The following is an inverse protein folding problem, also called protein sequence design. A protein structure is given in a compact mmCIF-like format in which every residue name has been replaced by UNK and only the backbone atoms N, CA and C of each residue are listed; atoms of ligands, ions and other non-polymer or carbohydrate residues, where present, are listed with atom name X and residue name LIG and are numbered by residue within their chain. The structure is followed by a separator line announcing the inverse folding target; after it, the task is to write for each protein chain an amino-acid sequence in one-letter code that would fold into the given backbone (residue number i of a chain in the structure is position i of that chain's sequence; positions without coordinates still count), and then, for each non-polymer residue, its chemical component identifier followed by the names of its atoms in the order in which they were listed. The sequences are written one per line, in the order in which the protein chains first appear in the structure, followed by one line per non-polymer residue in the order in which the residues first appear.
data_IF_705002639497
#
_entry.id   IF_705002639497
#
_cell.length_a   1.000
_cell.length_b   1.000
_cell.length_c   1.000
_cell.angle_alpha   90.00
_cell.angle_beta   90.00
_cell.angle_gamma   90.00
#
_symmetry.space_group_name_H-M   'P 1'
#
loop_
_entity.id
_entity.type
_entity.pdbx_description
1 polymer ?
#
# COMPACT_ATOMS: atom_id res chain seq x y z
N UNK A 1 7.54 -7.14 -7.80
CA UNK A 1 8.57 -6.23 -7.25
C UNK A 1 9.37 -6.38 -7.53
N UNK A 2 10.24 -5.77 -8.50
CA UNK A 2 11.91 -5.83 -8.89
C UNK A 2 12.76 -5.58 -7.22
N UNK A 3 13.73 -6.29 -7.52
CA UNK A 3 15.29 -6.00 -6.52
C UNK A 3 15.51 -4.26 -6.55
N UNK A 4 15.44 -4.18 -7.90
CA UNK A 4 15.82 -2.90 -8.96
C UNK A 4 15.85 -1.34 -7.86
N UNK A 5 14.79 -1.54 -6.76
CA UNK A 5 14.88 -0.28 -6.51
C UNK A 5 15.89 -0.09 -4.68
N UNK A 6 16.65 -0.94 -4.68
CA UNK A 6 17.32 -0.87 -3.66
C UNK A 6 18.35 0.06 -3.90
N UNK A 7 18.42 1.16 -3.30
CA UNK A 7 19.71 2.12 -3.28
C UNK A 7 19.57 3.23 -4.50
N UNK A 8 18.26 3.26 -4.75
CA UNK A 8 18.30 4.46 -5.91
C UNK A 8 18.05 5.85 -5.55
N UNK A 9 18.21 6.63 -5.64
CA UNK A 9 17.75 8.06 -5.02
C UNK A 9 15.86 8.07 -4.83
N UNK A 10 15.79 8.44 -3.64
CA UNK A 10 14.72 8.89 -3.11
C UNK A 10 14.10 10.16 -3.90
N UNK A 11 13.10 10.29 -4.69
CA UNK A 11 12.03 11.70 -4.77
C UNK A 11 12.47 12.80 -3.54
N UNK A 12 12.50 14.15 -4.09
CA UNK A 12 11.87 14.95 -3.20
C UNK A 12 11.13 15.02 -2.19
N UNK A 13 10.70 15.62 -0.95
CA UNK A 13 9.69 15.63 -0.02
C UNK A 13 8.04 16.32 -0.70
N UNK A 14 8.55 16.95 -1.64
CA UNK A 14 7.63 18.02 -2.51
C UNK A 14 7.20 16.90 -3.74
N UNK A 15 7.87 16.13 -3.96
CA UNK A 15 7.76 15.42 -5.62
C UNK A 15 6.86 14.30 -4.49
N UNK A 16 7.54 13.65 -3.37
CA UNK A 16 6.70 12.55 -2.65
C UNK A 16 5.31 12.91 -2.17
N UNK A 17 5.08 14.53 -2.06
CA UNK A 17 3.83 14.69 -1.19
C UNK A 17 2.72 14.65 -2.61
N UNK A 18 3.26 15.55 -3.63
CA UNK A 18 2.42 15.16 -4.95
C UNK A 18 2.04 14.09 -5.15
N UNK A 19 2.90 12.73 -5.13
CA UNK A 19 2.56 11.69 -5.94
C UNK A 19 2.07 10.86 -4.30
N UNK A 20 1.87 11.38 -3.48
CA UNK A 20 0.86 10.46 -2.11
C UNK A 20 -0.70 11.35 -2.95
N UNK A 21 -0.61 12.62 -2.99
CA UNK A 21 -1.81 13.27 -3.19
C UNK A 21 -2.60 12.57 -4.35
N UNK A 22 -1.69 12.41 -5.29
CA UNK A 22 -2.53 11.74 -6.85
C UNK A 22 -2.88 10.48 -6.40
N UNK A 23 -2.33 9.63 -6.09
CA UNK A 23 -2.80 8.51 -4.96
C UNK A 23 -3.56 8.09 -4.64
N UNK A 24 -4.21 9.29 -3.19
CA UNK A 24 -5.13 9.19 -2.73
C UNK A 24 -6.15 10.00 -3.06
N UNK A 25 -5.80 10.97 -4.60
CA UNK A 25 -7.11 11.17 -5.20
C UNK A 25 -8.02 10.18 -6.24
N UNK A 26 -7.14 9.37 -6.51
CA UNK A 26 -7.75 8.24 -7.10
C UNK A 26 -8.34 6.86 -6.62
N UNK A 27 -7.36 6.47 -5.14
CA UNK A 27 -7.80 5.89 -4.44
C UNK A 27 -8.94 5.83 -3.18
N UNK A 28 -8.54 6.81 -2.21
CA UNK A 28 -9.20 7.33 -1.30
C UNK A 28 -9.51 8.80 -1.58
N UNK A 29 -10.50 9.53 -2.75
CA UNK A 29 -10.07 10.75 -2.66
C UNK A 29 -11.14 11.93 -1.48
N UNK A 30 -12.06 10.72 -0.36
CA UNK A 30 -12.63 11.35 0.95
C UNK A 30 -11.47 11.74 2.17
N UNK A 31 -10.07 11.04 2.29
CA UNK A 31 -9.10 11.34 2.88
C UNK A 31 -8.27 12.76 2.68
N UNK A 32 -8.43 13.01 1.37
CA UNK A 32 -7.98 14.33 0.88
C UNK A 32 -9.40 15.78 1.66
N UNK A 33 -10.19 15.57 1.47
CA UNK A 33 -11.37 16.22 2.10
C UNK A 33 -11.23 16.52 3.63
N UNK A 34 -10.87 15.45 4.57
CA UNK A 34 -10.63 15.96 5.45
C UNK A 34 -8.96 15.72 6.20
N UNK A 35 -8.04 16.38 5.41
CA UNK A 35 -6.93 15.91 5.62
C UNK A 35 -6.34 17.54 7.16
N UNK A 36 -5.97 16.33 7.71
CA UNK A 36 -5.34 17.21 8.88
C UNK A 36 -3.76 17.56 8.32
N UNK A 37 -3.19 17.59 9.78
CA UNK A 37 -1.63 17.31 9.83
C UNK A 37 -1.09 16.70 9.10
N UNK A 38 -0.34 17.10 7.92
CA UNK A 38 0.44 15.99 7.31
C UNK A 38 2.17 16.26 7.48
N UNK A 39 2.99 14.82 7.15
CA UNK A 39 4.12 15.11 7.55
C UNK A 39 5.06 14.30 5.98
N UNK A 40 6.15 14.39 5.57
CA UNK A 40 6.77 13.61 4.63
C UNK A 40 7.91 13.40 5.63
N UNK A 41 8.58 12.10 5.76
CA UNK A 41 9.68 11.56 6.47
C UNK A 41 10.76 10.25 6.10
N UNK A 42 11.83 10.20 5.64
CA UNK A 42 11.97 8.92 5.49
C UNK A 42 11.59 7.94 6.31
N UNK A 43 11.13 6.59 5.71
CA UNK A 43 10.76 5.38 6.49
C UNK A 43 11.90 4.19 5.59
N UNK A 44 12.05 3.64 6.75
CA UNK A 44 12.99 2.23 6.73
C UNK A 44 12.39 1.03 7.08
N UNK A 45 12.01 -0.25 6.57
CA UNK A 45 11.50 -1.10 7.38
C UNK A 45 12.38 -2.37 6.29
N UNK A 46 12.63 -3.60 7.59
CA UNK A 46 13.13 -4.53 7.23
C UNK A 46 11.61 -5.55 6.60
N UNK A 47 11.61 -6.30 5.45
CA UNK A 47 11.03 -7.19 4.96
C UNK A 47 11.78 -8.31 4.61
N UNK A 48 10.62 -9.71 5.22
CA UNK A 48 11.27 -10.65 4.72
C UNK A 48 10.82 -11.33 3.75
N UNK A 49 11.63 -11.40 2.25
CA UNK A 49 10.91 -11.78 1.32
C UNK A 49 11.48 -13.55 1.30
N UNK A 50 10.30 -14.15 0.86
CA UNK A 50 10.22 -15.73 0.40
C UNK A 50 10.23 -15.93 -0.78
N UNK A 51 11.14 -16.09 -1.80
CA UNK A 51 11.30 -16.30 -3.31
C UNK A 51 11.54 -17.56 -3.63
N UNK A 52 11.81 -18.61 -4.32
CA UNK A 52 12.63 -19.92 -4.73
C UNK A 52 13.29 -20.61 -3.37
N UNK A 53 12.03 -20.71 -2.33
CA UNK A 53 12.26 -21.19 -0.94
C UNK A 53 13.56 -21.17 -0.17
N UNK A 54 13.84 -19.81 -0.45
CA UNK A 54 15.01 -18.52 -0.08
C UNK A 54 14.58 -17.77 0.80
N UNK A 55 15.03 -17.29 2.37
CA UNK A 55 14.27 -15.98 2.90
C UNK A 55 15.54 -15.07 2.87
N UNK A 56 14.85 -13.91 2.25
CA UNK A 56 15.87 -12.92 2.75
C UNK A 56 14.72 -11.98 2.82
N UNK A 57 16.23 -10.89 3.98
CA UNK A 57 15.39 -9.54 4.55
C UNK A 57 16.14 -8.65 3.90
N UNK A 58 15.09 -7.86 2.91
CA UNK A 58 15.46 -6.68 2.31
C UNK A 58 15.17 -5.45 3.44
N UNK A 59 15.62 -4.56 2.96
CA UNK A 59 15.62 -3.22 3.40
C UNK A 59 14.61 -2.34 2.78
N UNK A 60 13.47 -2.30 2.68
CA UNK A 60 12.45 -1.55 1.95
C UNK A 60 12.84 0.03 2.91
N UNK A 61 13.16 1.11 2.01
CA UNK A 61 13.60 2.51 1.42
C UNK A 61 12.93 3.40 0.93
N UNK A 62 12.32 4.18 1.84
CA UNK A 62 10.83 5.39 0.87
C UNK A 62 10.60 6.28 1.90
N UNK A 63 9.92 6.95 0.94
CA UNK A 63 9.58 8.49 1.92
C UNK A 63 8.07 8.37 2.04
N UNK A 64 7.64 8.48 3.59
CA UNK A 64 6.49 8.27 4.35
C UNK A 64 5.59 9.55 4.11
N UNK A 65 4.29 10.05 3.54
CA UNK A 65 3.49 10.58 3.65
C UNK A 65 2.51 9.81 4.39
N UNK A 66 2.63 10.93 6.12
CA UNK A 66 1.50 10.89 6.90
C UNK A 66 0.87 11.40 7.15
N UNK A 67 -0.66 10.96 7.48
CA UNK A 67 -1.02 12.86 7.61
C UNK A 67 -2.61 11.94 8.57
N UNK A 68 -3.62 12.95 9.14
CA UNK A 68 -4.59 12.21 10.21
C UNK A 68 -5.72 12.83 9.73
N UNK A 69 -6.36 12.29 9.32
CA UNK A 69 -7.94 12.05 9.04
C UNK A 69 -8.80 13.17 10.28
N UNK A 70 -9.10 14.42 9.74
CA UNK A 70 -10.12 14.83 10.85
C UNK A 70 -11.38 14.54 10.67
N UNK A 71 -12.15 13.57 9.84
CA UNK A 71 -13.24 13.15 10.17
C UNK A 71 -13.70 12.70 11.53
N UNK A 72 -12.53 11.55 11.02
CA UNK A 72 -12.69 10.30 12.30
C UNK A 72 -11.59 10.48 13.10
N UNK A 73 -10.13 11.36 13.53
CA UNK A 73 -9.73 11.58 14.16
C UNK A 73 -8.51 10.25 13.74
N UNK A 74 -8.51 9.47 12.91
CA UNK A 74 -7.36 8.38 12.76
C UNK A 74 -6.46 8.80 11.51
N UNK A 75 -5.66 8.01 11.62
CA UNK A 75 -4.12 8.41 10.78
C UNK A 75 -4.09 7.39 9.30
N UNK A 76 -3.68 7.93 8.58
CA UNK A 76 -3.03 7.36 7.32
C UNK A 76 -1.75 7.30 7.02
N UNK A 77 -1.15 6.79 5.86
CA UNK A 77 0.25 7.22 5.00
C UNK A 77 0.18 6.69 3.97
N UNK A 78 0.89 6.69 3.01
CA UNK A 78 1.53 6.41 1.68
C UNK A 78 2.72 5.99 1.65
N UNK A 79 3.74 5.31 1.39
CA UNK A 79 4.82 5.13 1.24
C UNK A 79 5.09 5.05 -0.08
N UNK A 80 6.10 6.17 -1.00
CA UNK A 80 6.63 6.22 -2.42
C UNK A 80 7.85 5.59 -1.83
N UNK A 81 8.30 4.90 -3.16
CA UNK A 81 9.58 4.55 -3.68
C UNK A 81 10.03 5.07 -4.22
N UNK A 82 11.76 5.04 -4.35
CA UNK A 82 13.01 5.65 -5.79
C UNK A 82 12.09 5.43 -6.64
N UNK A 83 11.47 4.71 -7.46
CA UNK A 83 10.81 5.03 -8.46
C UNK A 83 9.80 5.42 -8.61
N UNK A 84 9.25 6.83 -7.67
CA UNK A 84 8.23 7.30 -7.35
C UNK A 84 6.70 6.99 -7.92
N UNK A 85 6.71 5.73 -7.77
CA UNK A 85 5.44 5.33 -7.45
C UNK A 85 5.11 4.64 -5.85
N UNK A 86 3.73 4.49 -5.56
CA UNK A 86 3.20 4.29 -4.07
C UNK A 86 3.32 2.93 -4.21
N UNK A 87 4.03 2.07 -2.94
CA UNK A 87 4.52 1.11 -2.43
C UNK A 87 3.88 0.66 -1.45
N UNK A 88 2.68 1.10 -0.06
CA UNK A 88 2.51 0.65 0.25
C UNK A 88 1.66 2.10 0.72
N UNK A 89 0.05 1.56 1.09
CA UNK A 89 -0.90 2.55 1.86
C UNK A 89 -1.59 2.23 2.43
N UNK A 90 -2.16 2.98 3.81
CA UNK A 90 -2.55 1.98 5.09
C UNK A 90 -3.74 3.26 5.31
N UNK A 91 -4.68 3.16 6.10
CA UNK A 91 -5.95 4.44 6.06
C UNK A 91 -6.29 3.29 7.78
N UNK A 92 -7.31 4.35 8.41
CA UNK A 92 -8.01 3.89 9.46
C UNK A 92 -7.55 3.17 10.80
N UNK A 93 -6.14 4.05 11.12
CA UNK A 93 -4.98 3.47 11.70
C UNK A 93 -5.10 4.47 13.03
N UNK A 94 -5.90 3.56 14.75
CA UNK A 94 -5.58 4.26 15.78
C UNK A 94 -4.12 4.02 16.50
N UNK A 95 -3.92 4.92 16.63
CA UNK A 95 -2.52 5.36 17.21
C UNK A 95 -2.72 5.75 18.52
N UNK A 96 -2.06 4.80 19.77
CA UNK A 96 -1.98 4.98 20.95
C UNK A 96 -0.84 6.54 21.55
N UNK A 97 -1.44 7.83 21.23
CA UNK A 97 -0.33 8.40 21.23
C UNK A 97 0.31 8.61 22.75
N UNK A 98 -0.18 8.42 23.91
CA UNK A 98 0.73 8.15 25.06
C UNK A 98 1.75 7.00 25.10
N UNK A 99 1.65 6.17 24.16
CA UNK A 99 2.66 4.80 24.34
C UNK A 99 3.32 4.51 23.19
N UNK A 100 3.36 5.65 21.98
CA UNK A 100 3.89 5.40 21.26
C UNK A 100 3.93 4.18 19.90
N UNK A 101 2.78 3.86 19.81
CA UNK A 101 2.67 2.51 19.91
C UNK A 101 1.36 2.62 19.23
N UNK A 102 1.25 1.27 17.57
CA UNK A 102 0.22 1.20 17.26
C UNK A 102 -1.14 0.57 17.73
N UNK A 103 -2.49 0.24 17.91
CA UNK A 103 -3.58 0.04 18.58
C UNK A 103 -3.98 -1.19 17.28
N UNK A 104 -3.69 -0.99 16.42
CA UNK A 104 -4.77 -1.74 14.79
C UNK A 104 -3.35 -2.93 14.68
N UNK A 105 -3.88 -3.98 14.26
CA UNK A 105 -3.29 -4.83 13.70
C UNK A 105 -2.51 -4.28 12.17
N UNK A 106 -1.39 -4.88 11.89
CA UNK A 106 -0.61 -4.44 10.55
C UNK A 106 -1.26 -5.58 9.85
N UNK A 107 -1.83 -5.02 8.71
CA UNK A 107 -2.28 -5.90 7.43
C UNK A 107 -1.74 -5.90 6.71
N UNK A 108 -0.38 -6.62 6.89
CA UNK A 108 0.57 -7.22 5.89
C UNK A 108 0.21 -8.86 6.36
N UNK A 109 -0.50 -9.53 5.57
CA UNK A 109 -1.16 -10.47 4.71
C UNK A 109 -2.52 -10.75 4.82
N UNK A 110 -3.23 -10.49 3.96
CA UNK A 110 -4.35 -10.86 3.00
C UNK A 110 -4.78 -11.72 1.96
N UNK A 111 -5.17 -12.53 1.47
CA UNK A 111 -5.10 -13.39 0.71
C UNK A 111 -5.82 -12.77 -0.06
N UNK A 112 -6.43 -11.49 -0.50
CA UNK A 112 -7.20 -10.66 -1.31
C UNK A 112 -7.19 -10.61 -2.94
N UNK A 113 -5.91 -10.71 -2.76
CA UNK A 113 -5.60 -9.67 -4.04
C UNK A 113 -5.98 -11.38 -5.43
N UNK A 114 -5.92 -12.89 -4.61
CA UNK A 114 -5.86 -13.76 -5.30
C UNK A 114 -7.30 -14.48 -5.30
N UNK A 115 -8.39 -13.67 -5.43
CA UNK A 115 -9.82 -14.08 -5.41
C UNK A 115 -10.49 -13.14 -6.69
N UNK A 116 -9.65 -12.39 -7.25
CA UNK A 116 -9.83 -11.79 -8.69
C UNK A 116 -9.21 -12.43 -9.90
N UNK A 117 -8.13 -12.72 -9.59
CA UNK A 117 -7.22 -13.35 -10.62
C UNK A 117 -8.37 -15.36 -11.24
N UNK A 118 -8.75 -15.66 -9.57
CA UNK A 118 -9.85 -16.74 -10.06
C UNK A 118 -10.81 -16.92 -11.19
N UNK A 119 -11.26 -15.43 -10.76
CA UNK A 119 -13.29 -15.50 -11.26
C UNK A 119 -12.15 -14.67 -12.78
N UNK A 120 -11.66 -14.51 -13.61
CA UNK A 120 -11.43 -13.92 -15.17
C UNK A 120 -11.38 -15.38 -15.76
N UNK A 121 -10.60 -16.56 -14.71
CA UNK A 121 -10.53 -17.44 -15.80
C UNK A 121 -11.77 -18.74 -16.07
N UNK A 122 -12.66 -18.46 -15.48
CA UNK A 122 -13.68 -19.01 -14.85
C UNK A 122 -15.03 -19.27 -15.63
N UNK A 123 -15.17 -17.95 -16.86
CA UNK A 123 -16.38 -17.91 -17.53
C UNK A 123 -16.60 -18.79 -18.88
N UNK A 124 -17.22 -20.21 -18.68
CA UNK A 124 -16.89 -21.12 -20.18
C UNK A 124 -18.47 -20.31 -20.93
N UNK A 125 -18.21 -20.43 -22.37
CA UNK A 125 -18.20 -20.11 -23.32
C UNK A 125 -19.97 -20.82 -23.19
N UNK A 126 -21.40 -19.65 -23.25
CA UNK A 126 -22.77 -20.21 -22.65
C UNK A 126 -23.44 -20.76 -24.33
N UNK A 127 -22.57 -21.22 -24.93
CA UNK A 127 -22.93 -22.40 -25.95
C UNK A 127 -22.45 -23.57 -26.65
N UNK A 128 -22.67 -24.55 -25.80
CA UNK A 128 -23.28 -26.11 -26.49
C UNK A 128 -23.65 -26.99 -25.82
N UNK A 129 -24.74 -27.22 -26.04
CA UNK A 129 -25.21 -28.70 -25.93
C UNK A 129 -25.31 -29.53 -26.72
N UNK A 130 -24.71 -31.22 -26.68
CA UNK A 130 -25.47 -32.49 -27.47
C UNK A 130 -26.21 -32.94 -26.88
N UNK A 131 -27.05 -33.65 -27.68
CA UNK A 131 -28.30 -34.61 -27.08
C UNK A 131 -28.04 -36.28 -26.75
N UNK A 132 -28.59 -37.05 -25.39
CA UNK A 132 -27.94 -38.50 -25.44
C UNK A 132 -29.28 -39.37 -26.18
N UNK A 133 -28.70 -40.18 -27.03
CA UNK A 133 -29.37 -41.47 -27.23
C UNK A 133 -30.03 -42.20 -26.28
#
# INVERSE_FOLDING_TARGET
MSLDLVGKSLPSRERAEQIATEFLRKAAPDLLTSLGRASVTLHNEPIRLSHAGRNETIQLTGLKFKARNLADGRWFWVIIGSDEKPMLFERDLEWATLLARRKTEQWLHDRWIKAQDAQQISKPSRWSLPWTH
#
